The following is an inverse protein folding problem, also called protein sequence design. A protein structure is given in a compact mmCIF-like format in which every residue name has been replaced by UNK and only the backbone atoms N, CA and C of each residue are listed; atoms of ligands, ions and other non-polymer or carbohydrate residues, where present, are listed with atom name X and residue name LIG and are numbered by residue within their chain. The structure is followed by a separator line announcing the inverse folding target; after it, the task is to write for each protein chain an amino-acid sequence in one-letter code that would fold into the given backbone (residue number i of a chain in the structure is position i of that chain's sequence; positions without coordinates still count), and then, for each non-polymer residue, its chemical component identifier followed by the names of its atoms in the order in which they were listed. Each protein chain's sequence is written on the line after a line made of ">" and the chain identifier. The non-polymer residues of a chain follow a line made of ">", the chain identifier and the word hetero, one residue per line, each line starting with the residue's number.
data_IF_006063123798
#
_entry.id   IF_006063123798
#
_cell.length_a   1.000
_cell.length_b   1.000
_cell.length_c   1.000
_cell.angle_alpha   90.00
_cell.angle_beta   90.00
_cell.angle_gamma   90.00
#
_symmetry.space_group_name_H-M   'P 1'
#
loop_
_entity.id
_entity.type
_entity.pdbx_description
1 polymer ?
#
# COMPACT_ATOMS: atom_id res chain seq x y z
N UNK A 1 -10.67 0.86 -7.60
CA UNK A 1 -10.55 -0.49 -6.55
C UNK A 1 -11.88 -0.08 -5.73
N UNK A 2 -12.84 -0.56 -6.38
CA UNK A 2 -14.13 0.00 -5.79
C UNK A 2 -14.61 -0.87 -3.98
N UNK A 3 -14.58 0.37 -2.96
CA UNK A 3 -15.28 -0.13 -1.65
C UNK A 3 -16.70 0.03 -1.96
N UNK A 4 -17.55 -0.68 -1.60
CA UNK A 4 -19.06 -0.52 -1.23
C UNK A 4 -19.36 0.58 -0.45
N UNK A 5 -20.41 1.50 -0.28
CA UNK A 5 -20.27 2.50 0.28
C UNK A 5 -20.75 2.09 2.02
N UNK A 6 -20.92 1.48 2.15
CA UNK A 6 -20.72 0.30 3.43
C UNK A 6 -19.53 0.31 4.24
N UNK A 7 -18.86 -0.42 3.14
CA UNK A 7 -17.55 -0.92 3.95
C UNK A 7 -16.79 0.63 3.72
N UNK A 8 -16.90 1.69 3.21
CA UNK A 8 -16.33 3.32 3.53
C UNK A 8 -16.90 4.08 4.38
N UNK A 9 -17.74 3.51 5.09
CA UNK A 9 -18.65 4.22 6.49
C UNK A 9 -17.59 3.63 7.53
N UNK A 10 -17.35 4.80 8.77
CA UNK A 10 -16.41 4.01 9.53
C UNK A 10 -15.38 3.39 9.33
N UNK A 11 -14.49 4.03 8.74
CA UNK A 11 -13.33 3.19 8.13
C UNK A 11 -12.02 3.11 9.57
N UNK A 12 -11.93 2.17 10.62
CA UNK A 12 -11.28 2.34 11.05
C UNK A 12 -9.75 1.49 11.13
N UNK A 13 -8.85 1.41 11.88
CA UNK A 13 -7.95 0.16 11.60
C UNK A 13 -8.04 -1.47 11.52
N UNK A 14 -8.89 -1.54 12.68
CA UNK A 14 -9.18 -3.04 12.54
C UNK A 14 -10.20 -3.41 11.32
N UNK A 15 -10.91 -2.28 10.80
CA UNK A 15 -11.82 -2.59 9.79
C UNK A 15 -10.88 -2.76 8.46
N UNK A 16 -10.12 -2.05 7.99
CA UNK A 16 -9.21 -1.81 7.57
C UNK A 16 -8.32 -2.94 7.01
N UNK A 17 -7.79 -3.34 7.82
CA UNK A 17 -7.07 -4.71 7.93
C UNK A 17 -7.61 -5.78 7.80
N UNK A 18 -9.17 -6.30 8.00
CA UNK A 18 -10.14 -6.88 7.95
C UNK A 18 -10.38 -7.35 6.16
N UNK A 19 -10.78 -5.58 6.07
CA UNK A 19 -10.81 -5.56 4.15
C UNK A 19 -9.86 -5.64 3.64
N UNK A 20 -8.47 -5.40 3.99
CA UNK A 20 -7.29 -5.39 2.78
C UNK A 20 -6.64 -7.21 3.11
N UNK A 21 -7.37 -8.10 4.26
CA UNK A 21 -7.28 -9.29 3.84
C UNK A 21 -8.21 -10.22 3.22
N UNK A 22 -9.48 -9.72 3.34
CA UNK A 22 -11.00 -10.31 2.55
C UNK A 22 -10.45 -9.72 0.94
N UNK A 23 -9.66 -8.67 0.63
CA UNK A 23 -9.79 -7.97 -0.70
C UNK A 23 -8.56 -7.75 -0.48
N UNK A 24 -7.43 -8.96 -1.25
CA UNK A 24 -5.96 -8.13 -1.16
C UNK A 24 -5.43 -7.33 -2.86
N UNK A 25 -6.77 -7.56 -3.30
CA UNK A 25 -6.45 -6.85 -4.37
C UNK A 25 -7.11 -5.59 -3.95
N UNK A 26 -6.82 -4.79 -2.97
CA UNK A 26 -7.11 -3.29 -2.01
C UNK A 26 -5.69 -2.74 -1.84
N UNK A 27 -4.58 -3.52 -1.69
CA UNK A 27 -3.39 -3.17 -1.32
C UNK A 27 -2.53 -2.39 -2.81
N UNK A 28 -2.32 -1.60 -3.06
CA UNK A 28 -1.43 -0.85 -4.11
C UNK A 28 0.01 -1.76 -4.53
N UNK A 29 0.00 -1.99 -5.53
CA UNK A 29 1.30 -2.88 -6.04
C UNK A 29 1.80 -1.90 -6.78
N UNK A 30 2.99 -2.14 -7.11
CA UNK A 30 4.05 -2.86 -6.50
C UNK A 30 4.43 -2.26 -4.95
N UNK A 31 4.99 -3.42 -4.05
CA UNK A 31 5.08 -2.84 -2.83
C UNK A 31 6.83 -2.87 -2.62
N UNK A 32 7.89 -2.53 -2.43
CA UNK A 32 9.07 -2.24 -2.04
C UNK A 32 9.26 -2.59 -0.37
N UNK A 33 9.94 -3.18 0.04
CA UNK A 33 10.30 -3.06 1.53
C UNK A 33 12.14 -2.59 1.15
N UNK A 34 12.25 -1.57 1.94
CA UNK A 34 14.33 -1.95 2.15
C UNK A 34 14.47 -1.62 3.32
N UNK A 35 13.70 -2.93 4.47
CA UNK A 35 13.43 -2.73 6.50
C UNK A 35 13.63 -1.77 6.84
N UNK A 36 13.59 -0.86 6.30
CA UNK A 36 13.43 0.72 7.21
C UNK A 36 12.65 1.41 6.94
N UNK A 37 11.89 1.22 5.29
CA UNK A 37 10.82 1.91 4.55
C UNK A 37 10.50 1.21 3.96
N UNK A 38 8.81 1.07 3.62
CA UNK A 38 8.33 0.79 2.89
C UNK A 38 7.39 1.62 1.51
N UNK A 39 8.04 1.29 0.70
CA UNK A 39 7.22 2.30 -0.61
C UNK A 39 6.15 1.43 -1.58
N UNK A 40 5.18 2.65 -1.57
CA UNK A 40 3.36 1.33 -2.04
C UNK A 40 3.18 1.84 -3.18
N UNK A 41 3.30 1.37 -4.67
CA UNK A 41 3.03 1.82 -5.89
C UNK A 41 4.60 1.92 -6.38
N UNK A 42 4.39 2.40 -7.72
CA UNK A 42 5.74 2.86 -8.28
C UNK A 42 5.57 4.48 -9.06
N UNK A 43 6.66 4.79 -8.64
CA UNK A 43 7.28 5.86 -8.99
C UNK A 43 8.87 6.32 -9.45
N UNK A 44 9.01 6.50 -10.46
CA UNK A 44 10.64 6.44 -10.93
C UNK A 44 11.68 7.22 -10.09
N UNK A 45 11.10 8.52 -10.02
CA UNK A 45 11.62 9.44 -9.03
C UNK A 45 12.07 8.65 -7.62
N UNK A 46 11.26 8.57 -6.79
CA UNK A 46 10.88 7.92 -5.93
C UNK A 46 11.97 6.69 -5.46
N UNK A 47 11.95 5.87 -6.54
CA UNK A 47 12.55 4.60 -6.78
C UNK A 47 14.18 4.53 -7.05
N UNK A 48 14.55 5.88 -8.00
CA UNK A 48 16.07 6.03 -8.00
C UNK A 48 16.29 6.57 -6.45
N UNK A 49 15.82 7.28 -6.10
CA UNK A 49 16.92 8.23 -4.85
C UNK A 49 16.87 7.08 -3.80
N UNK A 50 15.74 5.92 -3.70
CA UNK A 50 15.83 5.11 -2.61
C UNK A 50 16.83 3.62 -2.88
N UNK A 51 16.77 3.11 -4.24
CA UNK A 51 17.71 1.88 -4.82
C UNK A 51 18.72 2.55 -5.36
N UNK A 52 18.64 3.19 -6.17
CA UNK A 52 19.97 4.44 -7.11
C UNK A 52 21.12 4.66 -6.01
N UNK A 53 20.34 4.95 -4.78
CA UNK A 53 21.39 5.65 -3.52
C UNK A 53 21.88 4.30 -3.28
N UNK A 54 22.12 2.95 -2.96
CA UNK A 54 22.57 1.80 -2.84
C UNK A 54 23.79 1.90 -3.17
N UNK A 55 24.87 2.56 -3.36
CA UNK A 55 26.38 1.99 -3.53
C UNK A 55 26.58 1.15 -2.48
#
# INVERSE_FOLDING_TARGET
>A
RELSDEDKLSLDEKKAKALMLAKPTMIKRPVLDLGGRILVGFKPDVYQQVVGGLK
#
